data_IF_537514999343
#
_entry.id   IF_537514999343
#
_cell.length_a   1.000
_cell.length_b   1.000
_cell.length_c   1.000
_cell.angle_alpha   90.00
_cell.angle_beta   90.00
_cell.angle_gamma   90.00
#
_symmetry.space_group_name_H-M   'P 1'
#
loop_
_entity.id
_entity.type
_entity.pdbx_description
1 polymer ?
#
# COMPACT_ATOMS: atom_id res chain seq x y z
N UNK A 1 -6.70 -9.54 -13.31
CA UNK A 1 -6.07 -9.17 -11.86
C UNK A 1 -5.94 -7.29 -12.24
N UNK A 2 -6.95 -6.39 -12.01
CA UNK A 2 -6.81 -4.71 -12.64
C UNK A 2 -5.69 -4.35 -11.26
N UNK A 3 -4.72 -3.25 -11.98
CA UNK A 3 -3.75 -2.64 -10.85
C UNK A 3 -4.27 -1.08 -11.32
N UNK A 4 -4.14 -0.67 -10.06
CA UNK A 4 -4.79 1.02 -10.06
C UNK A 4 -3.54 1.43 -8.57
N UNK A 5 -2.97 2.37 -9.26
CA UNK A 5 -2.16 3.12 -8.68
C UNK A 5 -3.01 4.37 -8.35
N UNK A 6 -3.21 4.51 -6.72
CA UNK A 6 -4.08 5.77 -6.41
C UNK A 6 -2.84 6.47 -4.73
N UNK A 7 -2.71 7.38 -5.23
CA UNK A 7 -2.28 8.60 -3.80
C UNK A 7 -3.35 8.64 -2.87
N UNK A 8 -2.49 9.53 -1.83
CA UNK A 8 -3.74 10.02 -0.56
C UNK A 8 -4.55 10.97 -0.93
N UNK A 9 -5.74 10.66 -0.68
CA UNK A 9 -6.73 11.83 -1.12
C UNK A 9 -7.79 11.09 -2.59
N UNK A 10 -7.18 10.20 -3.50
CA UNK A 10 -7.52 10.13 -4.85
C UNK A 10 -8.50 8.83 -4.34
N UNK A 11 -9.03 8.69 -5.52
CA UNK A 11 -10.44 7.54 -5.77
C UNK A 11 -10.40 6.75 -6.37
N UNK A 12 -10.92 5.53 -6.40
CA UNK A 12 -11.23 4.78 -8.01
C UNK A 12 -12.73 4.74 -7.76
N UNK A 13 -13.18 4.58 -8.53
CA UNK A 13 -14.93 4.22 -8.48
C UNK A 13 -14.56 2.72 -9.45
N UNK A 14 -15.44 2.24 -8.79
CA UNK A 14 -15.83 0.38 -9.12
C UNK A 14 -17.38 0.66 -9.37
N UNK A 15 -17.68 0.58 -10.42
CA UNK A 15 -19.42 0.71 -10.84
C UNK A 15 -19.98 1.83 -9.99
N UNK A 16 -20.66 0.99 -8.42
CA UNK A 16 -21.17 2.06 -7.84
C UNK A 16 -20.46 2.29 -6.35
N UNK A 17 -19.34 1.22 -6.28
CA UNK A 17 -18.60 1.31 -5.49
C UNK A 17 -17.04 2.33 -5.23
N UNK A 18 -17.20 3.37 -4.46
CA UNK A 18 -16.09 4.63 -4.27
C UNK A 18 -15.09 3.73 -3.48
N UNK A 19 -14.13 3.54 -3.76
CA UNK A 19 -12.63 3.71 -2.68
C UNK A 19 -11.33 4.48 -3.02
N UNK A 20 -11.68 5.35 -1.65
CA UNK A 20 -10.57 6.47 -1.45
C UNK A 20 -10.01 6.23 -0.35
N UNK A 21 -8.20 6.65 -1.00
CA UNK A 21 -7.25 6.38 0.09
C UNK A 21 -6.95 7.45 1.34
N UNK A 22 -7.21 7.16 2.37
CA UNK A 22 -7.61 8.24 3.78
C UNK A 22 -6.22 8.44 3.95
N UNK A 23 -5.27 7.90 4.61
CA UNK A 23 -4.05 7.55 5.16
C UNK A 23 -3.16 6.67 4.54
N UNK A 24 -1.84 7.03 4.16
CA UNK A 24 -1.05 5.88 4.00
C UNK A 24 0.13 6.09 5.15
N UNK A 25 0.17 4.94 6.16
CA UNK A 25 1.68 5.10 7.44
C UNK A 25 2.76 3.95 6.67
N UNK A 26 3.77 3.60 7.99
CA UNK A 26 4.43 2.67 7.45
C UNK A 26 4.12 1.31 7.90
N UNK A 27 2.97 1.71 8.66
CA UNK A 27 2.17 0.63 9.61
C UNK A 27 1.09 0.15 8.91
N UNK A 28 0.39 1.01 8.20
CA UNK A 28 -1.39 0.59 8.21
C UNK A 28 -1.57 1.50 6.57
N UNK A 29 -2.46 1.38 6.12
CA UNK A 29 -3.48 2.18 4.77
C UNK A 29 -4.34 2.12 5.42
N UNK A 30 -4.99 3.27 5.17
CA UNK A 30 -6.74 3.42 5.48
C UNK A 30 -7.44 3.65 4.39
N UNK A 31 -8.11 3.17 3.93
CA UNK A 31 -9.11 3.21 2.90
C UNK A 31 -10.63 3.24 3.51
N UNK A 32 -11.15 4.64 2.65
CA UNK A 32 -12.71 4.66 2.93
C UNK A 32 -13.41 3.85 1.79
N UNK A 33 -14.70 2.95 2.00
CA UNK A 33 -15.62 2.38 1.08
C UNK A 33 -16.44 2.93 0.80
N UNK A 34 -16.89 3.46 0.22
CA UNK A 34 -18.66 4.34 -0.01
C UNK A 34 -19.28 3.48 -1.18
N UNK A 35 -20.61 3.15 -0.85
CA UNK A 35 -21.41 2.56 -1.81
C UNK A 35 -22.84 2.55 -1.46
N UNK A 36 -23.38 4.07 -2.59
CA UNK A 36 -24.52 4.37 -1.90
C UNK A 36 -25.86 3.78 -1.86
N UNK A 37 -25.72 2.72 -1.99
CA UNK A 37 -26.66 1.75 -2.06
C UNK A 37 -26.71 0.59 -0.81
N UNK A 38 -25.59 0.60 -0.60
CA UNK A 38 -25.18 -0.30 0.42
C UNK A 38 -25.28 0.01 2.02
N UNK A 39 -25.94 -0.84 3.00
CA UNK A 39 -25.93 -0.93 4.55
C UNK A 39 -25.07 -1.46 5.00
N UNK A 40 -23.72 -0.68 6.20
CA UNK A 40 -23.81 0.81 6.04
C UNK A 40 -23.09 1.23 4.66
N UNK A 41 -23.77 2.69 4.30
CA UNK A 41 -23.24 3.29 3.21
C UNK A 41 -21.89 3.61 3.36
N UNK A 42 -21.10 3.74 4.16
CA UNK A 42 -19.73 3.92 4.57
C UNK A 42 -18.80 3.11 5.39
N UNK A 43 -17.85 2.69 4.80
CA UNK A 43 -16.84 1.84 5.48
C UNK A 43 -15.78 2.04 5.68
N UNK A 44 -14.89 2.10 6.86
CA UNK A 44 -13.58 2.64 6.57
C UNK A 44 -12.77 0.64 6.77
N UNK A 45 -11.84 0.62 5.88
CA UNK A 45 -11.19 -0.82 5.73
C UNK A 45 -9.33 0.00 6.21
N UNK A 46 -8.81 -0.97 7.30
CA UNK A 46 -7.83 -0.85 7.54
C UNK A 46 -6.41 -2.26 7.02
N UNK A 47 -5.95 -1.81 6.54
CA UNK A 47 -4.50 -2.65 5.48
C UNK A 47 -3.70 -2.58 6.25
N UNK A 48 -3.24 -3.88 7.62
CA UNK A 48 -1.58 -4.04 8.04
C UNK A 48 -0.51 -3.65 5.95
N UNK A 49 0.22 -2.78 6.66
CA UNK A 49 0.99 -3.38 5.60
C UNK A 49 2.21 -4.68 6.41
N UNK A 50 2.41 -5.51 5.44
CA UNK A 50 3.25 -6.89 5.94
C UNK A 50 4.91 -5.89 6.57
N UNK A 51 4.96 -6.47 7.12
CA UNK A 51 6.55 -6.02 7.80
C UNK A 51 7.22 -6.24 6.94
N UNK A 52 7.73 -5.23 5.99
CA UNK A 52 9.40 -5.23 4.71
C UNK A 52 10.18 -5.70 5.58
N UNK A 53 10.13 -7.42 5.23
CA UNK A 53 11.83 -7.87 5.73
C UNK A 53 12.58 -7.27 5.22
N UNK A 54 13.27 -6.27 4.94
CA UNK A 54 14.64 -5.71 4.77
C UNK A 54 15.64 -7.05 4.31
N UNK A 55 15.15 -7.86 3.51
CA UNK A 55 15.95 -8.93 2.55
C UNK A 55 16.73 -7.83 1.61
N UNK A 56 17.82 -7.23 1.86
CA UNK A 56 19.07 -6.67 1.69
C UNK A 56 20.14 -5.95 2.06
N UNK A 57 20.90 -7.10 2.94
CA UNK A 57 22.05 -6.53 3.20
C UNK A 57 22.89 -7.52 2.19
N UNK A 58 23.48 -6.47 1.40
CA UNK A 58 23.82 -7.30 0.11
C UNK A 58 24.91 -7.17 0.99
N UNK A 59 26.24 -8.24 0.88
CA UNK A 59 27.35 -8.23 1.93
C UNK A 59 28.11 -7.14 1.20
N UNK A 60 29.07 -6.44 1.79
CA UNK A 60 29.96 -5.18 1.55
C UNK A 60 31.23 -6.56 1.02
N UNK A 61 31.28 -6.57 -0.03
CA UNK A 61 32.57 -7.29 -0.31
C UNK A 61 33.55 -6.18 -0.36
N UNK A 62 34.64 -6.33 0.65
CA UNK A 62 35.66 -5.46 0.84
C UNK A 62 36.45 -5.72 -0.22
N UNK A 63 37.19 -4.95 -1.28
CA UNK A 63 37.68 -4.65 -2.37
C UNK A 63 39.42 -5.15 -1.44
N UNK A 64 39.55 -6.40 -1.60
CA UNK A 64 40.92 -6.87 -1.11
C UNK A 64 41.96 -7.37 -2.02
N UNK A 65 43.09 -7.16 -2.10
CA UNK A 65 44.15 -7.97 -2.72
C UNK A 65 44.21 -8.13 -4.19
N UNK A 66 45.24 -7.23 -4.69
CA UNK A 66 45.44 -7.10 -6.05
C UNK A 66 46.72 -8.47 -5.68
N UNK A 67 46.80 -8.88 -6.26
CA UNK A 67 47.94 -10.26 -5.83
C UNK A 67 49.09 -10.12 -6.62
N UNK A 68 49.86 -9.77 -6.65
CA UNK A 68 51.64 -9.55 -6.86
C UNK A 68 52.43 -10.34 -8.06
#
# INVERSE_FOLDING_TARGET
MWIVERGIDEAVILDDVIVRVVSVSSEEIRLAIASPDATPRYREVVLNRPRQHSDSELPIVAPGAVPE
#
